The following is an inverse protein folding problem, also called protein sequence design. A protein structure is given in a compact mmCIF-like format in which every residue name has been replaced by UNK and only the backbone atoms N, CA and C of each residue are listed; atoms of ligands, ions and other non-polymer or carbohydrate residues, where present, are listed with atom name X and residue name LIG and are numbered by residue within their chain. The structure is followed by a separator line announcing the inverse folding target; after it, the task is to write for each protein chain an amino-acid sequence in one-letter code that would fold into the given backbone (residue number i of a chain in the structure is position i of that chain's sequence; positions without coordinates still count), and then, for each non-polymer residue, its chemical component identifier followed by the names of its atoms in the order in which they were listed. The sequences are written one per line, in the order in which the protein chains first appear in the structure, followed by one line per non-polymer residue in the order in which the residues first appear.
data_IF_364432798032
#
_entry.id   IF_364432798032
#
_cell.length_a   1.000
_cell.length_b   1.000
_cell.length_c   1.000
_cell.angle_alpha   90.00
_cell.angle_beta   90.00
_cell.angle_gamma   90.00
#
_symmetry.space_group_name_H-M   'P 1'
#
loop_
_entity.id
_entity.type
_entity.pdbx_description
1 polymer ?
#
# COMPACT_ATOMS: atom_id res chain seq x y z
N UNK A 1 20.60 1.70 32.86
CA UNK A 1 19.48 1.54 33.44
C UNK A 1 18.22 1.12 33.25
N UNK A 2 17.55 -0.24 33.55
CA UNK A 2 16.15 -0.88 33.11
C UNK A 2 16.05 -2.17 32.57
N UNK A 3 17.50 -3.14 33.04
CA UNK A 3 17.08 -3.91 33.26
C UNK A 3 16.33 -4.97 34.30
N UNK A 4 16.39 -4.06 35.49
CA UNK A 4 16.18 -4.36 36.66
C UNK A 4 14.34 -4.26 36.75
N UNK A 5 13.46 -3.41 36.43
CA UNK A 5 12.27 -2.99 36.58
C UNK A 5 11.36 -3.55 35.90
N UNK A 6 11.27 -5.17 35.28
CA UNK A 6 10.54 -6.09 34.82
C UNK A 6 9.20 -6.28 34.32
N UNK A 7 8.58 -5.14 34.13
CA UNK A 7 7.14 -4.98 33.97
C UNK A 7 6.28 -4.68 32.72
N UNK A 8 7.60 -4.25 31.64
CA UNK A 8 7.12 -3.65 30.55
C UNK A 8 8.12 -3.99 28.98
N UNK A 9 8.63 -5.01 29.37
CA UNK A 9 10.16 -5.25 28.05
C UNK A 9 9.93 -6.42 26.85
N UNK A 10 9.19 -7.15 28.01
CA UNK A 10 9.30 -8.70 27.92
C UNK A 10 8.47 -8.96 26.23
N UNK A 11 7.39 -8.11 25.77
CA UNK A 11 6.09 -8.15 25.13
C UNK A 11 7.09 -8.08 23.76
N UNK A 12 7.87 -6.81 23.87
CA UNK A 12 8.15 -5.93 22.56
C UNK A 12 9.52 -6.34 22.05
N UNK A 13 10.30 -7.25 23.11
CA UNK A 13 11.37 -8.37 22.92
C UNK A 13 10.78 -9.62 21.75
N UNK A 14 9.93 -10.12 22.71
CA UNK A 14 9.50 -11.81 22.28
C UNK A 14 8.72 -11.31 20.96
N UNK A 15 8.51 -10.58 20.64
CA UNK A 15 7.51 -10.24 19.29
C UNK A 15 8.88 -10.09 18.00
N UNK A 16 10.07 -10.06 18.12
CA UNK A 16 11.17 -9.96 17.12
C UNK A 16 12.37 -10.95 17.30
N UNK A 17 11.88 -11.98 18.12
CA UNK A 17 12.16 -13.63 17.79
C UNK A 17 11.98 -14.04 16.42
N UNK A 18 13.32 -14.43 15.96
CA UNK A 18 13.14 -14.96 14.34
C UNK A 18 13.60 -13.62 13.03
N UNK A 19 13.39 -12.84 13.27
CA UNK A 19 13.02 -11.38 12.63
C UNK A 19 14.68 -10.68 12.39
N UNK A 20 15.07 -10.39 11.34
CA UNK A 20 16.19 -9.86 11.19
C UNK A 20 16.52 -8.63 11.30
N UNK A 21 17.38 -8.20 12.37
CA UNK A 21 17.31 -7.01 13.27
C UNK A 21 18.87 -6.27 12.76
N UNK A 22 18.99 -4.91 12.66
CA UNK A 22 20.23 -4.34 12.21
C UNK A 22 20.66 -4.30 13.43
N UNK A 23 21.62 -4.08 13.76
CA UNK A 23 22.87 -3.66 14.69
C UNK A 23 24.19 -3.06 14.35
N UNK A 24 25.13 -2.00 15.21
CA UNK A 24 25.99 -1.56 15.02
C UNK A 24 27.02 -1.82 15.62
N UNK A 25 28.12 -2.91 15.25
CA UNK A 25 29.12 -2.87 16.23
C UNK A 25 29.59 -1.68 16.48
N UNK A 26 29.67 -1.73 18.31
CA UNK A 26 30.18 -0.23 19.33
C UNK A 26 31.92 -0.62 19.33
N UNK A 27 32.19 -1.94 20.24
CA UNK A 27 33.26 -2.33 19.88
C UNK A 27 33.42 -4.05 20.15
N UNK A 28 34.64 -4.43 19.83
CA UNK A 28 35.41 -5.71 19.87
C UNK A 28 36.70 -5.38 20.63
N UNK A 29 35.92 -6.26 21.86
CA UNK A 29 37.03 -7.21 22.87
C UNK A 29 37.17 -8.47 22.89
N UNK A 30 38.45 -9.10 23.80
CA UNK A 30 38.61 -10.20 24.26
C UNK A 30 37.34 -10.71 25.01
N UNK A 31 36.44 -10.32 26.08
CA UNK A 31 35.06 -10.58 26.56
C UNK A 31 34.23 -10.56 25.16
N UNK A 32 34.29 -10.32 24.24
CA UNK A 32 32.77 -9.98 23.10
C UNK A 32 32.58 -9.04 22.70
N UNK A 33 32.01 -9.03 21.84
CA UNK A 33 31.12 -7.96 20.46
C UNK A 33 30.14 -7.40 21.07
N UNK A 34 30.41 -5.85 21.20
CA UNK A 34 28.84 -4.90 21.93
C UNK A 34 28.73 -4.23 20.81
N UNK A 35 26.86 -4.81 20.83
CA UNK A 35 26.13 -4.49 19.76
C UNK A 35 25.17 -3.20 19.86
N UNK A 36 25.22 -2.48 19.37
CA UNK A 36 23.76 -0.95 19.57
C UNK A 36 23.10 -0.97 18.39
N UNK A 37 21.93 -1.29 18.93
CA UNK A 37 20.60 -0.77 17.99
C UNK A 37 20.27 0.09 17.70
N UNK A 38 20.14 1.15 18.36
CA UNK A 38 20.19 2.14 18.53
C UNK A 38 20.87 3.04 17.84
N UNK A 39 22.35 2.77 18.01
CA UNK A 39 23.01 3.56 16.67
C UNK A 39 23.28 3.04 15.52
N UNK A 40 22.67 2.17 15.29
CA UNK A 40 21.82 1.89 13.68
C UNK A 40 20.75 2.20 13.18
N UNK A 41 19.65 2.30 14.34
CA UNK A 41 18.83 3.16 14.10
C UNK A 41 18.99 4.57 14.04
N UNK A 42 19.83 4.94 14.53
CA UNK A 42 20.34 6.65 14.28
C UNK A 42 21.08 6.83 13.21
N UNK A 43 22.16 5.97 13.18
CA UNK A 43 22.91 6.13 11.44
C UNK A 43 22.25 6.02 10.08
N UNK A 44 21.26 4.84 10.33
CA UNK A 44 20.52 5.24 9.07
C UNK A 44 19.14 6.41 9.02
N UNK A 45 18.86 6.77 10.47
CA UNK A 45 18.03 7.85 10.27
C UNK A 45 19.05 9.88 9.50
N UNK A 46 20.08 9.27 10.27
CA UNK A 46 21.17 10.85 9.78
C UNK A 46 21.52 10.27 8.24
N UNK A 47 21.69 9.26 7.97
CA UNK A 47 22.45 9.24 6.52
C UNK A 47 21.32 8.47 5.26
N UNK A 48 19.97 8.27 5.79
CA UNK A 48 19.00 7.59 4.76
C UNK A 48 17.95 8.82 4.83
N UNK A 49 17.70 8.72 6.06
CA UNK A 49 16.27 9.34 6.09
C UNK A 49 16.18 11.12 5.97
N UNK A 50 17.39 11.37 6.38
CA UNK A 50 17.69 13.36 5.94
C UNK A 50 17.61 13.29 4.96
N UNK A 51 18.03 12.26 3.71
CA UNK A 51 18.05 12.55 2.63
C UNK A 51 17.20 12.37 1.42
N UNK A 52 15.75 11.86 2.53
CA UNK A 52 14.60 11.54 1.34
C UNK A 52 13.88 12.75 1.52
N UNK A 53 13.22 12.82 0.36
CA UNK A 53 12.32 14.04 0.26
C UNK A 53 11.01 13.34 -0.44
N UNK A 54 10.28 14.15 -0.40
CA UNK A 54 9.03 13.46 -1.17
C UNK A 54 8.74 13.56 -1.85
N UNK A 55 7.98 12.50 -2.66
CA UNK A 55 8.46 11.57 -3.88
C UNK A 55 9.13 10.59 -4.33
N UNK A 56 10.47 10.44 -3.11
CA UNK A 56 11.38 8.98 -3.15
C UNK A 56 10.45 8.09 -3.43
N UNK A 57 10.94 7.10 -4.26
CA UNK A 57 10.25 5.86 -4.30
C UNK A 57 11.44 4.82 -3.72
N UNK A 58 11.07 4.17 -2.49
CA UNK A 58 11.92 3.39 -1.64
C UNK A 58 11.14 2.12 -1.57
N UNK A 59 12.07 1.06 -1.38
CA UNK A 59 11.60 -0.80 -0.89
C UNK A 59 10.97 -0.37 0.45
N UNK A 60 9.77 -0.99 1.15
CA UNK A 60 9.16 -1.08 2.16
C UNK A 60 8.66 -2.63 2.65
N UNK A 61 9.52 -2.87 3.48
CA UNK A 61 8.41 -4.32 3.88
C UNK A 61 7.56 -4.45 5.16
N UNK A 62 6.66 -4.74 4.62
CA UNK A 62 5.18 -4.72 5.48
C UNK A 62 5.42 -5.61 6.49
N UNK A 63 5.46 -5.03 7.75
CA UNK A 63 5.24 -5.48 9.08
C UNK A 63 4.02 -6.13 9.78
N UNK A 64 3.30 -5.22 10.26
CA UNK A 64 1.99 -5.07 10.14
C UNK A 64 1.13 -4.62 9.85
N UNK A 65 -0.17 -4.93 9.89
CA UNK A 65 -1.34 -4.32 8.85
C UNK A 65 -2.20 -3.77 10.42
N UNK A 66 -2.94 -2.96 10.32
CA UNK A 66 -3.97 -2.04 11.10
C UNK A 66 -5.50 -1.64 10.34
N UNK A 67 -6.45 -1.82 11.13
CA UNK A 67 -7.39 -1.01 10.42
C UNK A 67 -7.18 0.65 9.50
N UNK A 68 -6.23 1.07 10.19
CA UNK A 68 -5.88 2.78 9.47
C UNK A 68 -4.86 2.71 8.96
N UNK A 69 -4.17 1.74 8.69
CA UNK A 69 -2.85 1.42 7.78
C UNK A 69 -2.17 0.17 7.82
N UNK A 70 -1.03 0.43 6.85
CA UNK A 70 -0.23 -0.20 6.87
C UNK A 70 1.40 0.01 7.58
N UNK A 71 1.74 -0.65 8.50
CA UNK A 71 2.92 -0.35 9.47
C UNK A 71 4.31 -1.16 8.01
N UNK A 72 5.14 -0.81 7.85
CA UNK A 72 6.24 -0.66 7.22
C UNK A 72 7.70 -0.55 7.43
N UNK A 73 8.50 -1.18 7.42
CA UNK A 73 9.95 -1.23 8.04
C UNK A 73 10.69 -0.74 6.58
N UNK A 74 11.30 0.37 6.36
CA UNK A 74 12.02 0.93 5.20
C UNK A 74 14.19 0.88 5.36
N UNK A 75 14.36 0.07 6.73
CA UNK A 75 15.40 0.03 6.84
C UNK A 75 15.40 -0.12 8.76
N UNK A 76 16.50 -0.35 9.12
CA UNK A 76 17.25 -0.97 10.12
C UNK A 76 15.85 -1.15 11.61
N UNK A 77 14.75 -1.01 11.07
CA UNK A 77 13.49 -1.89 12.20
C UNK A 77 13.47 -0.38 12.03
N UNK A 78 12.92 0.98 11.40
CA UNK A 78 12.30 1.67 11.55
C UNK A 78 10.83 2.11 11.28
N UNK A 79 9.91 2.23 11.75
CA UNK A 79 8.79 1.84 11.47
C UNK A 79 7.82 3.39 10.41
N UNK A 80 7.66 2.95 9.50
CA UNK A 80 6.76 4.02 8.76
C UNK A 80 5.37 3.89 8.59
N UNK A 81 4.35 4.04 8.10
CA UNK A 81 3.00 3.96 8.22
C UNK A 81 2.28 4.33 6.27
N UNK A 82 1.66 3.43 5.89
CA UNK A 82 1.48 4.06 4.80
C UNK A 82 -0.53 4.26 5.39
N UNK A 83 -0.58 5.16 5.27
CA UNK A 83 -2.37 5.13 5.89
C UNK A 83 -3.44 4.99 4.83
N UNK A 84 -4.34 4.19 5.25
CA UNK A 84 -5.20 3.45 4.33
C UNK A 84 -5.75 3.81 2.98
N UNK A 85 -6.03 5.10 2.89
CA UNK A 85 -6.57 6.14 2.10
C UNK A 85 -5.09 6.90 1.27
N UNK A 86 -4.20 6.12 2.09
CA UNK A 86 -2.51 6.05 0.45
C UNK A 86 -2.41 4.81 -0.09
N UNK A 87 -3.10 4.16 0.43
CA UNK A 87 -2.92 2.30 -0.09
C UNK A 87 -2.88 2.20 -1.83
N UNK A 88 -4.72 2.91 -1.79
CA UNK A 88 -5.33 2.35 -3.29
C UNK A 88 -6.27 3.54 -3.29
N UNK A 89 -6.38 3.89 -4.74
CA UNK A 89 -7.40 4.89 -5.25
C UNK A 89 -9.75 4.25 -4.58
N UNK A 90 -9.01 3.31 -4.90
CA UNK A 90 -10.48 2.17 -4.89
C UNK A 90 -10.66 1.73 -3.10
N UNK A 91 -12.14 1.47 -3.04
CA UNK A 91 -12.16 1.86 -1.53
C UNK A 91 -11.88 0.19 -0.70
N UNK A 92 -10.64 0.55 -0.12
CA UNK A 92 -10.39 -1.14 1.07
C UNK A 92 -10.85 -0.87 2.13
N UNK A 93 -11.28 -2.24 2.29
CA UNK A 93 -11.82 -2.32 4.01
C UNK A 93 -10.62 -2.44 5.05
N UNK A 94 -9.74 -3.19 4.58
CA UNK A 94 -8.89 -3.16 5.52
C UNK A 94 -7.67 -3.20 4.53
N UNK A 95 -5.99 -2.98 5.04
CA UNK A 95 -4.53 -3.31 4.30
C UNK A 95 -4.42 -4.40 4.17
N UNK A 96 -4.60 -5.76 4.47
CA UNK A 96 -4.94 -6.77 3.77
C UNK A 96 -5.53 -6.96 3.02
N UNK A 97 -6.44 -6.30 2.07
CA UNK A 97 -7.17 -6.70 1.14
C UNK A 97 -5.77 -6.45 -0.11
N UNK A 98 -4.54 -6.05 0.39
CA UNK A 98 -4.09 -5.39 -0.55
C UNK A 98 -2.53 -5.87 -0.13
N UNK A 99 -2.37 -6.05 1.09
CA UNK A 99 -1.35 -6.49 1.66
C UNK A 99 -0.99 -7.75 2.32
N UNK A 100 0.09 -8.31 2.87
CA UNK A 100 0.55 -9.77 3.44
C UNK A 100 1.63 -9.01 4.44
N UNK A 101 1.63 -9.94 5.87
CA UNK A 101 2.39 -9.50 6.81
C UNK A 101 4.18 -9.85 6.34
N UNK A 102 5.47 -9.17 6.18
CA UNK A 102 6.43 -9.19 5.73
C UNK A 102 6.65 -9.65 4.05
N UNK A 103 5.56 -8.83 3.37
CA UNK A 103 5.31 -8.49 1.92
C UNK A 103 6.77 -7.54 1.43
N UNK A 104 7.33 -7.45 0.37
CA UNK A 104 8.12 -6.53 -0.17
C UNK A 104 7.30 -5.77 -0.60
N UNK A 105 7.13 -4.64 -0.55
CA UNK A 105 6.65 -3.17 -1.52
C UNK A 105 7.42 -2.08 -2.01
N UNK A 106 7.06 -1.84 -3.11
CA UNK A 106 7.64 -0.49 -3.33
C UNK A 106 6.48 0.73 -2.75
N UNK A 107 6.87 1.72 -2.05
CA UNK A 107 6.21 3.49 -1.77
C UNK A 107 6.75 4.48 -1.76
N UNK A 108 6.72 5.60 -2.01
CA UNK A 108 6.50 6.70 -2.22
C UNK A 108 6.44 8.09 -0.99
N UNK A 109 7.17 8.29 -1.02
CA UNK A 109 7.42 9.56 0.52
C UNK A 109 6.41 10.28 0.30
N UNK A 110 5.68 10.70 1.26
CA UNK A 110 4.54 11.36 1.16
C UNK A 110 5.34 12.90 1.75
N UNK A 111 5.68 12.80 3.40
CA UNK A 111 6.11 13.29 3.92
C UNK A 111 7.45 12.76 5.02
N UNK A 112 8.18 13.56 5.62
CA UNK A 112 8.96 13.40 6.89
C UNK A 112 8.99 14.12 7.95
N UNK A 113 8.72 13.40 9.15
CA UNK A 113 8.56 14.18 10.31
C UNK A 113 9.57 13.59 11.26
N UNK A 114 10.71 14.52 11.39
CA UNK A 114 11.77 13.08 12.23
C UNK A 114 11.99 11.80 12.02
N UNK A 115 11.62 10.98 13.03
CA UNK A 115 11.68 9.90 12.72
C UNK A 115 10.51 9.05 12.53
N UNK A 116 9.63 9.44 12.06
CA UNK A 116 8.28 9.21 11.31
C UNK A 116 7.96 9.73 10.03
N UNK A 117 7.95 8.78 9.17
CA UNK A 117 7.73 9.12 7.34
C UNK A 117 6.66 8.40 7.19
N UNK A 118 5.70 9.22 6.24
CA UNK A 118 4.81 8.64 5.91
C UNK A 118 4.80 8.66 4.18
N UNK A 119 4.25 7.15 3.80
CA UNK A 119 4.87 6.46 2.51
C UNK A 119 3.10 6.87 2.01
N UNK A 120 3.09 6.79 0.57
CA UNK A 120 2.04 6.62 0.05
C UNK A 120 2.10 5.20 -1.29
N UNK A 121 1.14 4.62 -1.51
CA UNK A 121 1.26 3.47 -2.61
C UNK A 121 0.41 3.69 -3.75
N UNK A 122 -0.62 4.24 -3.52
CA UNK A 122 -1.55 4.33 -4.70
C UNK A 122 -0.84 5.26 -6.04
N UNK A 123 0.05 5.83 -5.69
CA UNK A 123 0.63 6.64 -7.05
C UNK A 123 1.32 6.10 -7.87
N UNK A 124 1.95 4.46 -7.49
CA UNK A 124 2.67 3.78 -8.36
C UNK A 124 1.58 2.82 -8.84
N UNK A 125 0.66 2.75 -8.51
CA UNK A 125 -0.31 1.63 -9.39
C UNK A 125 -1.36 2.53 -10.48
N UNK A 126 -0.44 3.15 -10.83
CA UNK A 126 -0.84 4.26 -12.40
C UNK A 126 -2.08 5.11 -12.51
N UNK A 127 -2.14 5.37 -13.22
CA UNK A 127 -3.76 6.58 -13.55
C UNK A 127 -4.65 5.57 -13.40
N UNK A 128 -6.20 6.45 -14.01
CA UNK A 128 -7.04 6.02 -14.16
C UNK A 128 -7.33 5.72 -15.61
N UNK A 129 -6.49 5.98 -16.48
CA UNK A 129 -6.48 5.91 -17.95
C UNK A 129 -5.32 4.48 -18.37
N UNK A 130 -4.05 4.56 -17.37
CA UNK A 130 -3.47 3.51 -17.54
C UNK A 130 -3.94 2.17 -16.91
N UNK A 131 -4.73 2.28 -16.06
CA UNK A 131 -5.45 1.16 -15.22
C UNK A 131 -6.84 0.60 -16.29
N UNK A 132 -7.57 1.77 -17.15
CA UNK A 132 -8.47 1.20 -18.05
C UNK A 132 -8.25 1.20 -19.32
N UNK A 133 -7.21 1.19 -19.90
CA UNK A 133 -6.29 0.97 -20.84
C UNK A 133 -5.93 -0.58 -20.92
N UNK A 134 -6.27 -1.30 -19.58
CA UNK A 134 -6.12 -2.59 -19.77
C UNK A 134 -7.63 -3.68 -19.87
N UNK A 135 -8.08 -2.86 -19.79
CA UNK A 135 -9.49 -3.81 -20.04
C UNK A 135 -10.55 -2.39 -21.75
N UNK A 136 -11.58 -3.28 -21.96
CA UNK A 136 -12.09 -2.99 -23.00
C UNK A 136 -13.58 -3.31 -23.00
N UNK A 137 -14.42 -2.22 -23.31
CA UNK A 137 -16.01 -1.98 -23.19
C UNK A 137 -16.52 -3.60 -24.16
N UNK A 138 -17.52 -4.50 -23.34
CA UNK A 138 -17.89 -5.79 -23.98
C UNK A 138 -17.46 -6.91 -23.68
N UNK A 139 -16.39 -6.94 -22.58
CA UNK A 139 -15.61 -8.06 -22.25
C UNK A 139 -16.39 -8.29 -21.07
N UNK A 140 -15.88 -9.44 -20.19
CA UNK A 140 -16.25 -10.11 -19.06
C UNK A 140 -14.80 -10.51 -18.01
N UNK A 141 -14.62 -9.55 -16.93
CA UNK A 141 -13.40 -10.22 -16.32
C UNK A 141 -13.98 -10.20 -15.06
N UNK A 142 -12.68 -10.72 -14.24
CA UNK A 142 -13.10 -11.22 -12.68
C UNK A 142 -12.43 -9.77 -12.06
N UNK A 143 -13.79 -9.65 -11.20
CA UNK A 143 -12.67 -8.35 -10.38
C UNK A 143 -13.29 -8.52 -8.72
N UNK A 144 -12.86 -7.42 -7.82
CA UNK A 144 -13.32 -7.79 -6.61
C UNK A 144 -14.53 -7.03 -5.66
N UNK A 145 -15.72 -7.31 -5.33
CA UNK A 145 -16.86 -6.44 -4.90
C UNK A 145 -15.82 -6.03 -3.29
N UNK A 146 -15.51 -4.59 -3.12
CA UNK A 146 -15.23 -3.82 -2.71
C UNK A 146 -16.23 -3.49 -1.38
N UNK A 147 -17.34 -2.69 -2.16
CA UNK A 147 -18.45 -2.37 -0.95
C UNK A 147 -19.76 -2.60 -1.99
N UNK A 148 -20.94 -3.12 -0.75
CA UNK A 148 -22.16 -3.39 -1.24
C UNK A 148 -22.78 -2.01 -0.61
N UNK A 149 -23.68 -1.56 -1.58
CA UNK A 149 -24.25 -0.19 -1.05
C UNK A 149 -26.00 -0.32 -1.38
N UNK A 150 -26.43 0.08 -1.27
CA UNK A 150 -27.93 0.16 -1.80
C UNK A 150 -28.34 0.72 -3.11
N UNK A 151 -27.40 1.63 -4.06
CA UNK A 151 -27.86 2.28 -5.02
C UNK A 151 -26.44 1.29 -5.69
N UNK A 152 -25.50 0.52 -5.45
CA UNK A 152 -25.08 -0.54 -6.31
C UNK A 152 -24.07 -0.99 -6.01
N UNK A 153 -23.30 -1.90 -6.07
CA UNK A 153 -22.07 -2.28 -5.99
C UNK A 153 -20.86 -2.56 -6.73
N UNK A 154 -19.99 -1.76 -5.66
CA UNK A 154 -18.31 -1.42 -6.13
C UNK A 154 -17.61 -2.56 -6.79
N UNK A 155 -17.12 -2.73 -7.97
CA UNK A 155 -16.33 -3.97 -8.22
C UNK A 155 -14.85 -3.40 -8.04
N UNK A 156 -13.89 -3.83 -7.90
CA UNK A 156 -12.82 -3.35 -8.40
C UNK A 156 -11.88 -4.46 -9.39
N UNK A 157 -11.82 -3.92 -10.66
CA UNK A 157 -10.96 -4.59 -11.59
C UNK A 157 -9.54 -4.38 -11.88
N UNK A 158 -8.92 -3.24 -10.93
CA UNK A 158 -7.49 -3.43 -10.61
C UNK A 158 -7.47 -2.34 -9.44
N UNK A 159 -6.80 -2.17 -8.78
CA UNK A 159 -5.99 -1.31 -7.67
C UNK A 159 -7.05 -0.04 -8.00
N UNK A 160 -6.15 0.92 -8.71
CA UNK A 160 -7.06 1.95 -9.32
C UNK A 160 -7.98 2.10 -10.15
N UNK A 161 -8.76 1.32 -10.15
CA UNK A 161 -9.81 1.30 -11.22
C UNK A 161 -10.91 0.11 -10.35
N UNK A 162 -12.31 1.10 -9.91
CA UNK A 162 -13.49 0.24 -9.54
C UNK A 162 -14.47 0.56 -10.75
N UNK A 163 -15.57 0.25 -10.59
CA UNK A 163 -16.93 0.24 -11.37
C UNK A 163 -18.02 -0.30 -10.70
N UNK A 164 -19.19 0.36 -10.53
CA UNK A 164 -20.11 0.14 -10.34
C UNK A 164 -21.40 -0.39 -10.96
N UNK A 165 -21.72 -1.87 -10.42
CA UNK A 165 -22.65 -2.35 -11.06
C UNK A 165 -24.19 -2.08 -10.36
N UNK A 166 -25.25 -2.48 -10.61
CA UNK A 166 -26.59 -2.39 -10.00
C UNK A 166 -26.82 -3.73 -9.12
N UNK A 167 -27.38 -3.09 -7.97
CA UNK A 167 -27.44 -4.11 -6.89
C UNK A 167 -27.82 -5.25 -7.56
N UNK A 168 -27.43 -6.53 -7.09
CA UNK A 168 -27.76 -7.71 -7.13
C UNK A 168 -28.08 -8.34 -5.76
N UNK A 169 -29.00 -9.12 -5.56
CA UNK A 169 -29.21 -9.65 -3.65
C UNK A 169 -28.34 -10.68 -3.76
N UNK A 170 -27.73 -11.35 -2.60
CA UNK A 170 -26.69 -12.64 -1.87
C UNK A 170 -25.52 -11.99 -2.33
N UNK A 171 -24.91 -10.99 -2.65
CA UNK A 171 -23.74 -10.21 -3.03
C UNK A 171 -23.04 -10.02 -1.90
N UNK A 172 -22.10 -10.16 -1.02
CA UNK A 172 -20.70 -9.51 0.04
C UNK A 172 -19.82 -8.67 -0.30
N UNK A 173 -19.00 -7.88 0.07
CA UNK A 173 -17.96 -7.67 0.33
C UNK A 173 -16.85 -8.57 0.57
N UNK A 174 -15.46 -8.59 -0.04
CA UNK A 174 -14.66 -9.27 -0.29
C UNK A 174 -14.79 -10.72 -1.41
N UNK A 175 -16.30 -10.49 -1.81
CA UNK A 175 -16.15 -11.82 -2.62
C UNK A 175 -15.41 -11.51 -4.19
N UNK A 176 -15.44 -12.44 -5.00
CA UNK A 176 -15.10 -12.22 -6.62
C UNK A 176 -16.65 -12.12 -7.13
N UNK A 177 -16.22 -11.43 -8.31
CA UNK A 177 -17.41 -12.09 -9.00
C UNK A 177 -16.92 -11.00 -10.95
N UNK A 178 -17.29 -12.53 -11.74
CA UNK A 178 -17.48 -12.21 -13.04
C UNK A 178 -18.41 -10.96 -13.10
N UNK A 179 -17.55 -9.48 -14.25
CA UNK A 179 -18.45 -8.34 -14.29
C UNK A 179 -18.23 -8.26 -15.80
N UNK A 180 -19.27 -8.18 -16.55
CA UNK A 180 -19.00 -7.28 -17.61
C UNK A 180 -19.35 -6.05 -18.21
N UNK A 181 -18.24 -5.29 -18.66
CA UNK A 181 -18.01 -3.99 -18.82
C UNK A 181 -18.69 -3.47 -19.85
N UNK A 182 -19.80 -2.87 -19.18
CA UNK A 182 -21.25 -2.17 -20.09
C UNK A 182 -20.87 -0.51 -20.84
N UNK A 183 -19.99 -0.21 -20.16
CA UNK A 183 -19.51 1.36 -20.41
C UNK A 183 -18.20 1.93 -19.82
N UNK A 184 -16.96 3.04 -20.17
CA UNK A 184 -16.15 3.20 -19.65
C UNK A 184 -16.60 4.89 -20.28
N UNK A 185 -16.63 6.05 -19.04
CA UNK A 185 -16.53 7.04 -18.68
C UNK A 185 -15.78 7.77 -18.62
N UNK A 186 -14.40 8.32 -19.15
CA UNK A 186 -13.37 8.58 -18.83
C UNK A 186 -13.78 9.91 -17.83
N UNK A 187 -14.34 10.40 -18.56
CA UNK A 187 -15.04 12.41 -18.31
C UNK A 187 -15.36 12.33 -16.74
N UNK A 188 -15.87 11.40 -16.53
CA UNK A 188 -16.46 11.09 -14.39
C UNK A 188 -15.95 9.94 -13.86
N UNK A 189 -14.38 9.44 -14.96
CA UNK A 189 -13.62 8.43 -14.26
C UNK A 189 -14.83 6.94 -13.38
N UNK A 190 -15.35 7.16 -14.50
CA UNK A 190 -16.42 5.69 -13.97
C UNK A 190 -16.62 4.81 -14.72
N UNK A 191 -16.55 3.61 -14.46
CA UNK A 191 -16.65 1.99 -15.20
C UNK A 191 -18.15 1.49 -15.14
N UNK A 192 -19.14 1.61 -15.83
CA UNK A 192 -20.41 0.54 -15.48
C UNK A 192 -20.17 -0.84 -15.61
N UNK A 193 -20.81 -1.26 -14.76
CA UNK A 193 -20.39 -2.78 -14.59
C UNK A 193 -21.69 -3.56 -14.83
N UNK A 194 -21.88 -5.00 -15.37
CA UNK A 194 -23.08 -6.03 -15.26
C UNK A 194 -22.39 -6.98 -14.34
N UNK A 195 -22.54 -7.40 -13.04
CA UNK A 195 -22.67 -8.77 -12.16
C UNK A 195 -23.07 -9.62 -13.30
N UNK A 196 -22.46 -10.97 -14.14
CA UNK A 196 -22.95 -11.84 -14.67
C UNK A 196 -22.85 -13.04 -13.28
N UNK A 197 -21.72 -13.07 -12.77
CA UNK A 197 -21.69 -14.29 -11.48
C UNK A 197 -20.59 -14.20 -10.46
N UNK A 198 -20.87 -14.43 -8.93
CA UNK A 198 -20.32 -14.35 -7.70
C UNK A 198 -19.77 -15.54 -7.15
N UNK A 199 -18.97 -15.48 -6.92
CA UNK A 199 -17.94 -17.14 -6.27
C UNK A 199 -17.18 -16.16 -5.05
N UNK A 200 -16.69 -17.72 -4.13
CA UNK A 200 -16.04 -17.28 -3.60
C UNK A 200 -14.45 -17.54 -3.88
N UNK A 201 -13.39 -16.90 -3.70
CA UNK A 201 -12.12 -17.36 -3.97
C UNK A 201 -11.02 -16.93 -2.47
N UNK A 202 -10.17 -18.07 -2.20
CA UNK A 202 -9.79 -17.83 -1.49
C UNK A 202 -8.16 -17.23 -1.62
N UNK A 203 -8.11 -16.03 -2.79
CA UNK A 203 -6.97 -15.77 -3.19
C UNK A 203 -5.89 -14.96 -2.55
N UNK A 204 -4.95 -15.11 -2.69
CA UNK A 204 -3.71 -14.21 -1.78
C UNK A 204 -4.31 -12.51 -2.87
N UNK A 205 -3.60 -11.19 -2.19
CA UNK A 205 -3.18 -10.19 -2.94
C UNK A 205 -2.79 -10.41 -3.97
N UNK A 206 -2.80 -10.63 -5.50
CA UNK A 206 -1.99 -10.76 -6.42
C UNK A 206 -0.74 -9.42 -6.65
N UNK A 207 0.73 -10.10 -6.29
CA UNK A 207 1.76 -8.81 -6.54
C UNK A 207 1.54 -7.23 -7.26
N UNK A 208 1.34 -5.85 -6.84
CA UNK A 208 1.01 -5.32 -7.46
C UNK A 208 2.01 -5.10 -8.19
N UNK A 209 0.48 -4.15 -9.67
CA UNK A 209 1.56 -4.52 -11.00
C UNK A 209 2.04 -2.66 -10.60
N UNK A 210 3.13 -2.34 -10.86
CA UNK A 210 3.96 -0.65 -10.83
C UNK A 210 3.61 -0.41 -12.18
N UNK A 211 3.05 1.07 -12.07
CA UNK A 211 2.72 1.47 -13.28
C UNK A 211 4.39 2.55 -13.61
N UNK A 212 5.11 2.37 -12.65
CA UNK A 212 6.49 3.15 -12.38
C UNK A 212 7.90 2.47 -13.08
N UNK A 213 8.31 2.61 -14.00
CA UNK A 213 9.79 1.70 -14.21
C UNK A 213 10.55 1.85 -13.11
N UNK A 214 11.41 0.23 -12.87
CA UNK A 214 12.22 -0.04 -12.15
C UNK A 214 13.45 1.02 -11.72
N UNK A 215 13.62 1.76 -12.86
CA UNK A 215 14.93 2.73 -13.25
C UNK A 215 14.50 3.76 -12.31
N UNK A 216 13.51 4.33 -12.06
CA UNK A 216 12.17 5.58 -11.76
C UNK A 216 12.94 5.35 -10.61
N UNK A 217 13.42 6.28 -9.29
CA UNK A 217 13.59 6.47 -7.86
C UNK A 217 12.97 7.70 -7.61
N UNK A 218 11.92 8.40 -8.06
CA UNK A 218 11.38 9.59 -7.77
C UNK A 218 10.51 10.00 -8.51
N UNK A 219 9.32 10.56 -8.22
CA UNK A 219 7.91 11.20 -8.67
C UNK A 219 7.83 12.70 -7.78
N UNK A 220 7.54 13.12 -9.00
CA UNK A 220 7.07 14.94 -8.45
C UNK A 220 5.95 15.08 -8.91
N UNK A 221 5.36 14.90 -9.52
CA UNK A 221 4.00 14.80 -9.67
C UNK A 221 3.11 13.32 -10.19
N UNK A 222 1.89 13.12 -9.79
CA UNK A 222 1.05 12.28 -10.37
C UNK A 222 -0.75 12.54 -10.57
N UNK A 223 -0.92 12.63 -11.58
CA UNK A 223 -2.38 12.88 -11.98
C UNK A 223 -2.99 11.99 -11.97
N UNK A 224 -4.00 11.46 -11.39
CA UNK A 224 -5.10 10.22 -11.55
C UNK A 224 -5.76 10.48 -12.42
N UNK A 225 -6.50 11.60 -12.61
CA UNK A 225 -7.69 11.94 -13.08
C UNK A 225 -7.27 11.92 -15.01
N UNK A 226 -8.14 11.61 -15.33
CA UNK A 226 -7.97 11.33 -16.95
C UNK A 226 -8.24 13.16 -18.23
N UNK A 227 -7.80 12.96 -18.82
CA UNK A 227 -7.20 14.17 -19.41
C UNK A 227 -8.95 14.74 -19.82
N UNK A 228 -9.79 13.89 -19.87
CA UNK A 228 -11.22 14.66 -20.40
C UNK A 228 -12.21 14.95 -19.08
N UNK A 229 -11.47 14.85 -17.81
CA UNK A 229 -12.61 14.83 -16.58
C UNK A 229 -12.35 16.50 -15.81
N UNK A 230 -13.30 17.07 -15.66
CA UNK A 230 -13.41 18.18 -14.94
C UNK A 230 -12.76 18.34 -13.33
N UNK A 231 -13.12 17.01 -12.57
CA UNK A 231 -12.36 16.68 -11.95
C UNK A 231 -10.70 16.68 -11.51
N UNK A 232 -9.89 17.18 -11.01
CA UNK A 232 -8.73 17.06 -10.83
C UNK A 232 -7.89 16.58 -9.06
N UNK A 233 -7.46 15.43 -9.25
CA UNK A 233 -7.02 14.35 -8.87
C UNK A 233 -5.41 14.25 -8.66
N UNK A 234 -4.70 14.94 -8.17
CA UNK A 234 -3.40 14.80 -8.00
C UNK A 234 -2.61 14.78 -6.77
N UNK A 235 -1.24 14.22 -7.14
CA UNK A 235 -0.56 14.81 -5.92
C UNK A 235 1.09 15.23 -6.71
N UNK A 236 1.09 16.17 -5.60
CA UNK A 236 2.70 17.06 -6.06
C UNK A 236 3.49 16.60 -4.65
N UNK A 237 4.47 16.81 -4.97
CA UNK A 237 5.55 15.92 -4.08
C UNK A 237 6.37 16.76 -3.84
N UNK A 238 5.80 17.72 -2.77
CA UNK A 238 6.59 18.83 -2.51
C UNK A 238 7.77 19.05 -1.62
#
# INVERSE_FOLDING_TARGET
MGIEDGSTRDIALITKVNKPVCFKVTEISERGIFLSRRAAQQECIDRYISRLIPGDIIPARVTHLEQFGAFVDIGCGLPSLIPIDAISVSRISHPSDRFYAGQMIRAAVKGVNGSRIWLTHKELLGTWEENAACFSCGETVSGIIRSVEDYGIFVELAPNLAGLAEPKAGVRAGQHAGVYIKAMIPEKMKVKLIIVDVFDSDDRPEPPRYFIPENVSRIERWRYTSELSDRVIETIFD
#
